data_IF_284048897599
#
_entry.id   IF_284048897599
#
_cell.length_a   1.000
_cell.length_b   1.000
_cell.length_c   1.000
_cell.angle_alpha   90.00
_cell.angle_beta   90.00
_cell.angle_gamma   90.00
#
_symmetry.space_group_name_H-M   'P 1'
#
loop_
_entity.id
_entity.type
_entity.pdbx_description
1 polymer ?
#
# COMPACT_ATOMS: atom_id res chain seq x y z
N UNK A 1 14.61 3.27 4.14
CA UNK A 1 16.19 4.12 3.71
C UNK A 1 15.91 5.45 3.79
N UNK A 2 14.67 5.88 3.22
CA UNK A 2 14.56 7.49 3.18
C UNK A 2 14.22 8.18 4.86
N UNK A 3 13.57 7.42 5.77
CA UNK A 3 14.02 7.52 7.28
C UNK A 3 15.27 7.76 7.91
N UNK A 4 16.43 7.31 7.12
CA UNK A 4 17.49 7.66 7.87
C UNK A 4 18.32 8.71 6.65
N UNK A 5 17.48 9.06 5.55
CA UNK A 5 18.76 9.75 4.63
C UNK A 5 18.00 11.47 5.62
N UNK A 6 16.56 11.75 5.45
CA UNK A 6 16.17 12.54 6.44
C UNK A 6 16.96 13.31 7.65
N UNK A 7 17.37 12.34 8.48
CA UNK A 7 18.15 13.11 9.62
C UNK A 7 19.40 13.63 9.13
N UNK A 8 19.93 13.06 8.01
CA UNK A 8 21.09 14.09 7.33
C UNK A 8 20.61 15.40 6.77
N UNK A 9 21.28 16.09 6.76
CA UNK A 9 21.27 17.17 6.27
C UNK A 9 21.86 16.93 4.43
N UNK A 10 20.68 16.55 3.66
CA UNK A 10 20.49 16.05 2.22
C UNK A 10 21.58 16.92 1.31
N UNK A 11 21.30 18.51 1.94
CA UNK A 11 21.53 19.55 0.95
C UNK A 11 23.19 19.96 0.92
N UNK A 12 23.82 18.86 1.95
CA UNK A 12 25.61 18.81 1.65
C UNK A 12 26.25 17.81 0.42
N UNK A 13 25.41 16.99 -0.18
CA UNK A 13 25.10 16.08 -1.32
C UNK A 13 25.22 16.46 -2.29
N UNK A 14 26.09 16.74 -3.43
CA UNK A 14 25.53 16.61 -4.76
C UNK A 14 24.38 15.90 -5.96
N UNK A 15 23.34 16.18 -5.75
CA UNK A 15 22.28 15.54 -6.19
C UNK A 15 21.68 16.32 -7.16
N UNK A 16 22.52 17.07 -8.11
CA UNK A 16 22.18 18.14 -9.22
C UNK A 16 21.77 16.47 -10.73
N UNK A 17 21.94 15.70 -10.31
CA UNK A 17 21.98 14.65 -11.34
C UNK A 17 20.57 13.42 -11.10
N UNK A 18 19.99 13.65 -9.78
CA UNK A 18 18.89 13.08 -9.46
C UNK A 18 17.95 13.70 -9.88
N UNK A 19 16.91 12.93 -10.73
CA UNK A 19 16.04 13.30 -11.44
C UNK A 19 14.64 12.37 -10.79
N UNK A 20 14.86 11.03 -10.45
CA UNK A 20 13.88 10.28 -9.72
C UNK A 20 14.40 9.39 -8.97
N UNK A 21 13.74 9.46 -7.92
CA UNK A 21 13.61 8.49 -6.34
C UNK A 21 12.05 7.84 -6.42
N UNK A 22 12.62 6.71 -5.74
CA UNK A 22 11.40 5.65 -5.86
C UNK A 22 11.04 4.73 -4.53
N UNK A 23 9.98 4.04 -4.43
CA UNK A 23 9.67 3.70 -3.08
C UNK A 23 8.64 2.39 -3.18
N UNK A 24 9.21 1.44 -2.77
CA UNK A 24 7.69 0.02 -2.52
C UNK A 24 8.19 -0.40 -1.41
N UNK A 25 7.17 -1.40 -1.43
CA UNK A 25 7.71 -2.86 -0.16
C UNK A 25 6.65 -2.33 0.52
N UNK A 26 6.51 -1.09 1.12
CA UNK A 26 6.43 -0.82 2.17
C UNK A 26 5.05 0.88 2.22
N UNK A 27 4.26 1.01 2.82
CA UNK A 27 3.56 2.63 2.34
C UNK A 27 4.59 3.30 2.98
N UNK A 28 4.18 4.40 2.31
CA UNK A 28 5.15 5.66 2.25
C UNK A 28 4.68 6.91 3.21
N UNK A 29 5.26 6.72 4.77
CA UNK A 29 4.64 7.96 5.81
C UNK A 29 4.84 9.30 5.14
N UNK A 30 3.62 9.81 5.01
CA UNK A 30 3.88 11.54 4.53
C UNK A 30 5.36 12.55 5.26
N UNK A 31 5.19 12.36 6.35
CA UNK A 31 6.35 13.13 6.54
C UNK A 31 7.49 12.88 6.29
N UNK A 32 8.06 11.76 5.70
CA UNK A 32 9.13 11.13 5.36
C UNK A 32 9.17 12.11 3.66
N UNK A 33 7.83 11.88 3.15
CA UNK A 33 7.71 12.30 1.73
C UNK A 33 8.07 13.91 1.73
N UNK A 34 7.71 14.50 3.19
CA UNK A 34 7.58 16.16 3.38
C UNK A 34 8.90 16.42 3.33
N UNK A 35 9.74 15.60 3.91
CA UNK A 35 11.53 15.68 4.57
C UNK A 35 11.91 15.86 3.35
N UNK A 36 11.94 15.15 2.52
CA UNK A 36 12.74 14.43 1.55
C UNK A 36 12.77 15.65 0.35
N UNK A 37 11.28 15.98 0.06
CA UNK A 37 10.86 16.85 -0.99
C UNK A 37 11.52 18.26 -0.33
N UNK A 38 11.40 18.48 0.88
CA UNK A 38 11.84 20.08 1.73
C UNK A 38 13.73 20.22 1.28
N UNK A 39 14.00 19.22 1.55
CA UNK A 39 15.37 18.85 1.24
C UNK A 39 16.44 18.88 -0.24
N UNK A 40 15.39 17.93 -1.01
CA UNK A 40 15.87 18.02 -2.41
C UNK A 40 15.27 18.66 -3.46
N UNK A 41 13.94 18.79 -3.36
CA UNK A 41 12.92 18.94 -4.71
C UNK A 41 12.30 17.96 -5.22
N UNK A 42 12.80 17.12 -4.75
CA UNK A 42 12.44 15.76 -5.27
C UNK A 42 10.85 15.59 -4.75
N UNK A 43 9.69 14.41 -6.02
CA UNK A 43 9.31 13.80 -5.00
C UNK A 43 9.17 12.18 -4.89
N UNK A 44 9.00 11.49 -4.10
CA UNK A 44 9.14 9.79 -3.99
C UNK A 44 7.85 9.56 -4.80
N UNK A 45 7.82 8.89 -5.71
CA UNK A 45 7.64 8.02 -6.76
C UNK A 45 6.97 6.60 -5.66
N UNK A 46 5.91 6.51 -4.85
CA UNK A 46 5.32 5.57 -4.62
C UNK A 46 5.18 4.32 -5.32
N UNK A 47 5.60 3.06 -5.31
CA UNK A 47 4.76 1.98 -5.88
C UNK A 47 4.28 0.34 -4.61
N UNK A 48 3.23 -0.23 -5.33
CA UNK A 48 2.94 -0.92 -4.57
C UNK A 48 3.02 -2.29 -5.61
N UNK A 49 3.56 -3.83 -4.97
CA UNK A 49 3.38 -4.94 -5.88
C UNK A 49 3.56 -6.04 -4.74
N UNK A 50 3.82 -6.89 -5.20
CA UNK A 50 4.20 -7.65 -4.17
C UNK A 50 4.83 -8.94 -4.87
N UNK A 51 5.53 -10.07 -4.15
CA UNK A 51 6.47 -10.67 -4.67
C UNK A 51 6.15 -11.53 -5.48
N UNK A 52 4.55 -11.92 -5.63
CA UNK A 52 3.92 -12.60 -6.77
C UNK A 52 3.75 -11.80 -7.54
N UNK A 53 4.09 -10.74 -7.88
CA UNK A 53 3.76 -9.80 -9.07
C UNK A 53 4.83 -8.94 -9.20
N UNK A 54 4.80 -8.05 -10.26
CA UNK A 54 5.62 -6.65 -10.41
C UNK A 54 4.85 -5.52 -9.82
N UNK A 55 4.90 -4.47 -10.35
CA UNK A 55 4.33 -3.05 -9.84
C UNK A 55 2.93 -3.15 -10.29
N UNK A 56 2.04 -3.20 -9.15
CA UNK A 56 0.69 -3.18 -9.93
C UNK A 56 -0.19 -1.41 -9.73
N UNK A 57 0.55 -0.89 -8.99
CA UNK A 57 0.07 0.27 -8.83
C UNK A 57 1.17 1.50 -8.44
N UNK A 58 1.60 2.41 -9.02
CA UNK A 58 2.29 3.66 -8.90
C UNK A 58 2.00 4.78 -9.35
N UNK A 59 3.11 5.64 -8.48
CA UNK A 59 2.79 7.29 -9.04
C UNK A 59 4.14 7.10 -9.99
N UNK A 60 3.55 6.94 -11.56
CA UNK A 60 4.54 6.87 -12.46
C UNK A 60 5.44 8.36 -12.95
N UNK A 61 5.89 7.91 -13.95
CA UNK A 61 7.09 9.09 -14.43
C UNK A 61 6.20 9.89 -15.27
N UNK A 62 5.76 11.26 -15.44
CA UNK A 62 4.86 12.14 -16.14
C UNK A 62 3.03 12.28 -15.38
N UNK A 63 2.95 11.36 -14.46
CA UNK A 63 1.84 11.23 -13.42
C UNK A 63 1.95 12.48 -12.45
N UNK A 64 0.73 13.27 -12.39
CA UNK A 64 0.57 13.68 -10.98
C UNK A 64 0.34 12.74 -9.67
N UNK A 65 1.68 13.09 -9.08
CA UNK A 65 1.35 11.79 -7.57
C UNK A 65 0.71 12.74 -6.70
N UNK A 66 0.14 11.82 -6.14
CA UNK A 66 -0.99 12.06 -4.23
C UNK A 66 -0.02 11.64 -3.42
N UNK A 67 0.08 12.56 -2.50
CA UNK A 67 1.33 12.15 -1.28
C UNK A 67 0.15 11.31 -0.89
N UNK A 68 1.39 10.06 -0.25
CA UNK A 68 0.62 8.94 0.50
C UNK A 68 -0.25 7.86 -0.28
N UNK A 69 -0.77 8.11 -1.48
CA UNK A 69 -1.43 7.56 -2.65
C UNK A 69 -0.29 6.29 -2.85
N UNK A 70 -1.03 4.92 -3.37
CA UNK A 70 -0.38 3.85 -3.93
C UNK A 70 -0.57 4.55 -5.59
N UNK A 71 -0.61 5.17 -5.90
CA UNK A 71 -0.53 5.68 -7.28
C UNK A 71 -2.10 5.35 -8.29
N UNK A 72 -1.98 4.40 -9.09
CA UNK A 72 -2.94 4.61 -10.11
C UNK A 72 -2.24 2.86 -10.95
N UNK A 73 -3.31 2.42 -11.04
CA UNK A 73 -3.09 1.05 -12.19
C UNK A 73 -2.13 1.54 -13.07
N UNK A 74 -0.47 0.50 -13.14
CA UNK A 74 -0.03 0.22 -14.22
C UNK A 74 -0.51 -0.28 -15.45
N UNK A 75 0.34 0.00 -16.50
CA UNK A 75 -0.71 -0.63 -17.61
C UNK A 75 -0.52 -2.27 -18.17
N UNK A 76 0.25 -3.22 -17.28
CA UNK A 76 0.00 -3.97 -17.67
C UNK A 76 -1.09 -5.05 -16.22
N UNK A 77 -2.03 -4.15 -15.41
CA UNK A 77 -3.10 -4.57 -14.77
C UNK A 77 -4.09 -3.94 -14.67
N UNK A 78 -5.34 -4.67 -14.85
CA UNK A 78 -6.38 -4.26 -14.77
C UNK A 78 -6.84 -4.76 -13.15
N UNK A 79 -6.91 -3.66 -12.33
CA UNK A 79 -6.82 -3.50 -11.06
C UNK A 79 -8.39 -3.17 -10.44
N UNK A 80 -9.13 -3.44 -10.06
CA UNK A 80 -10.30 -3.02 -8.94
C UNK A 80 -10.31 -3.19 -7.30
N UNK A 81 -11.03 -2.58 -6.45
CA UNK A 81 -11.15 -3.02 -5.32
C UNK A 81 -12.55 -3.79 -5.53
N UNK A 82 -12.67 -4.67 -4.40
CA UNK A 82 -13.80 -5.21 -4.55
C UNK A 82 -14.41 -6.02 -3.08
N UNK A 83 -15.18 -6.41 -2.75
CA UNK A 83 -15.64 -6.80 -1.60
C UNK A 83 -15.51 -8.25 -1.54
N UNK A 84 -15.74 -9.27 -0.39
CA UNK A 84 -15.89 -10.75 -0.06
C UNK A 84 -16.08 -11.41 -1.08
N UNK A 85 -16.78 -11.11 -1.68
CA UNK A 85 -17.70 -11.97 -2.88
C UNK A 85 -16.43 -11.54 -4.41
N UNK A 86 -16.10 -10.56 -4.34
CA UNK A 86 -15.67 -10.53 -5.56
C UNK A 86 -15.84 -9.11 -6.77
N UNK A 87 -16.79 -9.01 -5.82
CA UNK A 87 -17.70 -8.09 -6.69
C UNK A 87 -17.15 -6.51 -6.62
N UNK A 88 -16.80 -5.50 -7.23
CA UNK A 88 -16.42 -4.50 -7.45
C UNK A 88 -17.06 -2.92 -6.87
N UNK A 89 -16.55 -2.64 -5.94
CA UNK A 89 -16.68 -1.40 -5.28
C UNK A 89 -16.66 -0.06 -5.60
N UNK A 90 -17.79 0.50 -5.60
CA UNK A 90 -17.58 2.18 -5.89
C UNK A 90 -16.39 3.30 -4.61
N UNK A 91 -16.44 3.67 -5.92
CA UNK A 91 -15.34 4.96 -5.22
C UNK A 91 -15.61 4.93 -3.33
N UNK A 92 -14.39 5.21 -2.70
CA UNK A 92 -14.43 5.77 -1.55
C UNK A 92 -14.72 4.65 -0.50
N UNK A 93 -14.74 3.79 -1.03
CA UNK A 93 -15.37 2.04 -0.23
C UNK A 93 -14.17 1.34 0.32
N UNK A 94 -13.39 0.74 1.25
CA UNK A 94 -12.43 -0.13 1.46
C UNK A 94 -12.94 -1.45 1.12
N UNK A 95 -12.06 -2.46 0.41
CA UNK A 95 -12.24 -3.27 0.05
C UNK A 95 -10.51 -4.03 -0.47
N UNK A 96 -10.77 -5.17 -1.01
CA UNK A 96 -9.41 -6.16 -1.36
C UNK A 96 -8.84 -5.40 -2.74
N UNK A 97 -7.35 -4.99 -3.16
CA UNK A 97 -6.89 -5.13 -4.19
C UNK A 97 -6.88 -6.37 -5.20
N UNK A 98 -7.65 -6.39 -6.23
CA UNK A 98 -7.82 -7.77 -6.77
C UNK A 98 -6.80 -7.15 -8.36
N UNK A 99 -6.69 -7.97 -8.48
CA UNK A 99 -6.37 -8.29 -9.93
C UNK A 99 -7.18 -8.80 -11.33
N UNK A 100 -7.92 -8.49 -12.32
CA UNK A 100 -8.76 -8.91 -13.22
C UNK A 100 -7.86 -9.48 -14.36
N UNK A 101 -7.49 -10.45 -14.03
CA UNK A 101 -6.41 -11.09 -15.49
C UNK A 101 -7.23 -10.87 -16.81
N UNK A 102 -6.05 -10.46 -17.68
CA UNK A 102 -6.21 -10.34 -19.56
C UNK A 102 -5.96 -11.68 -19.75
N UNK A 103 -6.47 -12.13 -21.23
CA UNK A 103 -5.91 -13.27 -21.89
C UNK A 103 -4.25 -13.28 -22.09
N UNK A 104 -3.32 -12.08 -21.70
CA UNK A 104 -2.14 -11.85 -21.90
C UNK A 104 -1.47 -11.29 -20.86
N UNK A 105 -2.19 -11.94 -19.38
CA UNK A 105 -1.64 -11.28 -18.65
C UNK A 105 -0.21 -11.94 -18.29
N UNK A 106 0.29 -11.00 -17.91
CA UNK A 106 2.18 -11.10 -17.27
C UNK A 106 2.42 -10.62 -16.06
N UNK A 107 3.38 -10.52 -15.17
CA UNK A 107 3.60 -10.47 -14.28
C UNK A 107 3.39 -10.93 -13.13
N UNK A 108 2.23 -12.06 -13.01
CA UNK A 108 2.08 -12.53 -12.28
C UNK A 108 2.33 -13.65 -11.92
N UNK A 109 3.20 -14.47 -10.35
CA UNK A 109 3.71 -15.55 -10.46
C UNK A 109 2.95 -16.78 -10.63
N UNK A 110 3.84 -17.76 -11.13
CA UNK A 110 2.83 -19.03 -11.94
C UNK A 110 2.51 -20.36 -10.68
N UNK A 111 3.29 -20.35 -9.49
CA UNK A 111 2.51 -21.05 -8.11
C UNK A 111 3.50 -20.83 -6.74
N UNK A 112 3.33 -21.13 -5.97
CA UNK A 112 4.12 -21.32 -4.99
C UNK A 112 4.66 -22.73 -4.48
N UNK A 113 5.82 -22.93 -4.33
CA UNK A 113 6.59 -24.05 -4.65
C UNK A 113 6.02 -25.08 -3.51
N UNK A 114 5.52 -26.26 -3.75
CA UNK A 114 5.65 -27.03 -2.92
C UNK A 114 3.98 -26.97 -2.28
N UNK A 115 2.98 -25.69 -2.23
CA UNK A 115 1.75 -25.30 -1.79
C UNK A 115 0.76 -25.05 -3.22
N UNK A 116 0.54 -25.74 -3.83
CA UNK A 116 -0.68 -25.51 -4.58
C UNK A 116 -2.01 -25.13 -4.18
N UNK A 117 -2.63 -26.08 -2.99
CA UNK A 117 -3.78 -25.44 -2.47
C UNK A 117 -4.05 -23.61 -2.22
N UNK A 118 -2.93 -22.96 -1.80
CA UNK A 118 -2.17 -22.03 -1.16
C UNK A 118 -2.49 -20.84 -2.85
N UNK A 119 -1.97 -21.68 -3.65
CA UNK A 119 -2.20 -20.84 -5.21
C UNK A 119 -3.57 -21.08 -5.66
N UNK A 120 -4.20 -21.76 -5.40
CA UNK A 120 -5.42 -21.82 -5.64
C UNK A 120 -6.08 -21.22 -4.77
N UNK A 121 -6.19 -21.02 -3.80
CA UNK A 121 -6.90 -19.89 -2.44
C UNK A 121 -6.28 -18.19 -2.72
N UNK A 122 -5.48 -17.95 -3.79
CA UNK A 122 -5.15 -16.18 -4.07
C UNK A 122 -6.15 -16.55 -5.30
N UNK A 123 -6.56 -17.24 -6.35
CA UNK A 123 -7.41 -17.57 -7.21
C UNK A 123 -8.84 -17.69 -7.05
N UNK A 124 -9.46 -16.96 -6.41
CA UNK A 124 -11.01 -17.41 -6.25
C UNK A 124 -11.32 -16.41 -7.36
N UNK A 125 -12.98 -16.70 -7.63
CA UNK A 125 -13.67 -16.36 -8.36
C UNK A 125 -13.17 -15.85 -10.33
N UNK A 126 -12.06 -16.51 -10.07
CA UNK A 126 -11.27 -16.38 -11.21
C UNK A 126 -10.39 -14.63 -11.38
N UNK A 127 -10.71 -14.02 -10.18
CA UNK A 127 -9.76 -13.02 -10.01
C UNK A 127 -8.33 -13.29 -9.27
N UNK A 128 -6.91 -12.67 -9.34
CA UNK A 128 -6.19 -12.35 -8.19
C UNK A 128 -6.57 -11.79 -7.04
N UNK A 129 -6.50 -12.95 -5.69
CA UNK A 129 -6.44 -12.14 -4.35
C UNK A 129 -5.50 -11.61 -3.68
N UNK A 130 -5.09 -9.83 -3.37
CA UNK A 130 -3.39 -10.13 -3.26
C UNK A 130 -3.64 -10.53 -1.43
N UNK A 131 -4.56 -9.82 -0.95
CA UNK A 131 -4.62 -9.86 0.51
C UNK A 131 -4.30 -8.71 1.05
N UNK A 132 -4.39 -7.53 0.43
CA UNK A 132 -4.18 -6.00 0.95
C UNK A 132 -5.31 -5.37 0.56
N UNK A 133 -5.79 -4.53 1.56
CA UNK A 133 -6.85 -3.83 1.31
C UNK A 133 -6.06 -2.48 1.10
N UNK A 134 -7.35 -1.60 0.38
CA UNK A 134 -7.20 -0.26 -0.17
C UNK A 134 -9.16 0.38 -0.31
N UNK A 135 -8.69 1.71 -0.46
CA UNK A 135 -10.20 2.43 -1.13
C UNK A 135 -9.33 2.96 -2.72
N UNK A 136 -10.08 3.32 -3.26
CA UNK A 136 -9.97 4.02 -4.47
C UNK A 136 -10.94 5.44 -4.61
N UNK A 137 -9.89 6.56 -4.49
CA UNK A 137 -10.79 7.77 -4.86
C UNK A 137 -11.08 8.22 -6.05
N UNK A 138 -12.05 9.41 -5.88
CA UNK A 138 -12.56 9.66 -6.96
C UNK A 138 -12.19 10.24 -8.35
N UNK A 139 -10.79 10.59 -8.07
CA UNK A 139 -9.72 10.92 -8.94
C UNK A 139 -9.12 9.38 -9.50
N UNK A 140 -9.33 8.10 -9.19
CA UNK A 140 -8.73 6.98 -9.16
C UNK A 140 -7.48 6.40 -8.88
N UNK A 141 -6.87 7.14 -7.80
CA UNK A 141 -6.14 7.02 -6.83
C UNK A 141 -6.12 5.61 -5.41
N UNK A 142 -5.33 4.85 -5.27
CA UNK A 142 -5.41 3.92 -4.29
C UNK A 142 -4.74 3.93 -3.32
N UNK A 143 -5.57 4.02 -2.01
CA UNK A 143 -4.85 4.19 -0.85
C UNK A 143 -5.21 3.02 0.34
N UNK A 144 -3.73 2.51 0.43
CA UNK A 144 -3.39 1.67 0.99
C UNK A 144 -3.94 1.93 2.81
N UNK A 145 -4.80 0.58 3.18
CA UNK A 145 -5.47 0.42 4.54
C UNK A 145 -4.78 -0.27 5.47
N UNK A 146 -4.41 -1.52 4.88
CA UNK A 146 -3.69 -2.76 5.15
C UNK A 146 -3.57 -4.16 4.86
N UNK A 147 -3.20 -5.12 5.38
CA UNK A 147 -3.39 -6.23 5.04
C UNK A 147 -4.66 -7.15 5.44
N UNK A 148 -5.80 -7.81 5.33
CA UNK A 148 -6.48 -8.60 5.14
C UNK A 148 -6.49 -8.97 6.61
N UNK A 149 -5.68 -10.23 6.72
CA UNK A 149 -5.43 -10.79 8.21
C UNK A 149 -4.41 -9.52 9.25
N UNK A 150 -4.61 -8.35 8.98
CA UNK A 150 -3.83 -7.64 10.26
C UNK A 150 -4.87 -6.54 10.65
N UNK A 151 -6.02 -6.85 9.83
CA UNK A 151 -7.11 -5.98 10.08
C UNK A 151 -7.72 -5.93 11.72
N UNK A 152 -7.41 -5.04 12.38
CA UNK A 152 -8.16 -4.84 13.51
C UNK A 152 -9.46 -5.18 13.63
N UNK A 153 -10.20 -5.95 14.63
CA UNK A 153 -11.55 -5.95 14.57
C UNK A 153 -12.22 -5.65 15.70
N UNK A 154 -12.42 -4.47 15.88
CA UNK A 154 -13.03 -3.64 17.40
C UNK A 154 -14.05 -3.32 17.45
N UNK A 155 -15.26 -3.90 18.00
CA UNK A 155 -16.48 -3.83 18.15
C UNK A 155 -17.75 -3.45 17.21
N UNK A 156 -16.89 -4.33 16.27
CA UNK A 156 -17.98 -4.44 14.99
C UNK A 156 -17.06 -3.59 13.68
N UNK A 157 -16.19 -2.42 14.28
CA UNK A 157 -15.16 -1.91 13.25
C UNK A 157 -13.93 -2.63 12.41
N UNK A 158 -13.49 -2.59 11.56
CA UNK A 158 -12.45 -2.83 10.62
C UNK A 158 -11.28 -1.72 10.54
N UNK A 159 -10.15 -1.95 11.69
CA UNK A 159 -9.12 -0.77 11.73
C UNK A 159 -7.93 -0.87 11.00
N UNK A 160 -7.64 -0.64 10.35
CA UNK A 160 -6.08 -0.72 9.67
C UNK A 160 -5.20 -0.43 10.70
N UNK A 161 -3.67 -1.20 10.48
CA UNK A 161 -2.91 -0.32 11.81
C UNK A 161 -2.04 0.31 11.36
N UNK A 162 -2.36 0.85 10.06
CA UNK A 162 -1.31 1.36 9.14
C UNK A 162 -1.72 2.87 9.25
N UNK A 163 -3.17 2.60 9.55
CA UNK A 163 -3.96 4.48 9.65
C UNK A 163 -3.29 4.92 11.20
N UNK A 164 -3.20 4.01 11.71
CA UNK A 164 -3.18 4.50 13.10
C UNK A 164 -1.74 5.22 13.66
N UNK A 165 -0.94 3.98 12.45
CA UNK A 165 0.79 4.15 12.64
C UNK A 165 1.12 5.48 12.27
N UNK A 166 0.52 6.05 10.83
CA UNK A 166 0.75 7.10 10.42
C UNK A 166 0.43 8.28 11.31
N UNK A 167 -0.87 8.17 11.78
CA UNK A 167 -1.59 9.58 12.93
C UNK A 167 -0.02 9.20 14.37
N UNK A 168 -0.17 8.54 14.98
CA UNK A 168 0.78 8.43 15.90
C UNK A 168 2.03 9.02 15.39
N UNK A 169 2.67 8.52 14.12
CA UNK A 169 4.08 8.54 13.76
C UNK A 169 4.21 10.53 13.61
N UNK A 170 3.24 11.13 13.38
CA UNK A 170 3.00 12.62 13.52
C UNK A 170 3.35 13.65 14.57
N UNK A 171 3.60 12.71 15.45
CA UNK A 171 4.14 13.04 17.11
C UNK A 171 5.60 12.99 16.58
N UNK A 172 6.33 14.36 17.21
CA UNK A 172 7.55 14.36 17.00
C UNK A 172 8.64 13.93 17.95
N UNK A 173 8.17 12.98 19.01
CA UNK A 173 8.66 12.39 20.21
C UNK A 173 8.87 10.80 19.50
N UNK A 174 7.96 10.60 18.63
CA UNK A 174 7.25 8.92 18.02
C UNK A 174 8.66 9.08 16.71
N UNK A 175 9.55 8.19 16.89
CA UNK A 175 10.39 7.30 15.75
C UNK A 175 9.47 6.19 15.43
N UNK A 176 9.33 5.40 15.50
CA UNK A 176 8.87 4.18 14.63
C UNK A 176 7.76 3.65 16.11
N UNK A 177 6.73 3.37 15.21
CA UNK A 177 5.80 2.59 15.95
C UNK A 177 4.90 1.26 15.29
N UNK A 178 4.55 0.29 15.90
CA UNK A 178 3.27 -0.26 15.30
C UNK A 178 2.06 -0.68 15.95
N UNK A 179 1.09 -0.95 15.76
CA UNK A 179 -0.23 -1.06 15.96
C UNK A 179 -0.38 -2.31 15.67
N UNK A 180 -1.45 -3.20 16.54
CA UNK A 180 -1.54 -4.59 16.73
C UNK A 180 -2.85 -4.94 17.04
N UNK A 181 -3.92 -5.47 16.84
CA UNK A 181 -4.76 -6.32 17.63
C UNK A 181 -4.83 -7.25 18.95
N UNK A 182 -5.32 -6.94 20.20
CA UNK A 182 -4.83 -8.04 21.13
C UNK A 182 -6.16 -8.43 21.28
N UNK A 183 -6.77 -9.74 21.85
CA UNK A 183 -7.59 -10.67 22.04
C UNK A 183 -8.52 -9.38 23.54
N UNK A 184 -9.71 -8.97 23.57
CA UNK A 184 -10.27 -8.19 24.14
C UNK A 184 -11.98 -8.45 24.39
N UNK A 185 -12.20 -9.06 25.49
CA UNK A 185 -13.97 -9.82 25.94
C UNK A 185 -15.11 -8.92 25.66
N UNK A 186 -14.63 -7.65 25.70
CA UNK A 186 -16.05 -7.02 25.41
C UNK A 186 -15.53 -5.71 23.92
N UNK A 187 -14.73 -6.14 23.53
CA UNK A 187 -14.53 -5.56 21.95
C UNK A 187 -14.16 -6.26 21.10
N UNK A 188 -13.51 -7.73 20.89
CA UNK A 188 -13.12 -8.40 20.46
C UNK A 188 -12.02 -8.48 20.42
N UNK A 189 -11.54 -7.58 19.89
CA UNK A 189 -10.06 -7.00 19.84
C UNK A 189 -9.73 -5.39 20.60
N UNK A 190 -8.90 -4.93 21.65
CA UNK A 190 -8.42 -3.70 21.47
C UNK A 190 -7.04 -3.52 20.81
N UNK A 191 -7.23 -2.12 20.99
CA UNK A 191 -6.06 -1.58 20.11
C UNK A 191 -4.83 -1.51 20.28
N UNK A 192 -3.33 -1.99 20.45
CA UNK A 192 -2.32 -1.89 21.44
C UNK A 192 -1.41 -1.43 20.52
#
# INVERSE_FOLDING_TARGET
VYRYFIKKDMKKFDLSHLEHITTAGEALNPEVFEQVHKQTGLQIMEGFGQTESVLMLGNLVGSTAKIGSLGKPTPLYNIMIADNEGNRLPANEVGEIVVIPSENQHGIFMGYCGNEDLYANVWKYGIYHTGDTAYMDDDGYYWYVGRIDDLIKTRGYRVGPFEIENVLMEHPAVMECAVTGIPDKARGQAIK
#
